data_IF_052837662194
#
_entry.id   IF_052837662194
#
_cell.length_a   1.000
_cell.length_b   1.000
_cell.length_c   1.000
_cell.angle_alpha   90.00
_cell.angle_beta   90.00
_cell.angle_gamma   90.00
#
_symmetry.space_group_name_H-M   'P 1'
#
loop_
_entity.id
_entity.type
_entity.pdbx_description
1 polymer ?
#
# COMPACT_ATOMS: atom_id res chain seq x y z
N UNK A 1 58.44 9.11 -3.06
CA UNK A 1 57.25 9.41 -3.69
C UNK A 1 56.99 10.48 -3.01
N UNK A 2 56.20 11.45 -4.14
CA UNK A 2 55.76 13.17 -3.98
C UNK A 2 54.64 12.60 -3.38
N UNK A 3 53.77 13.31 -2.57
CA UNK A 3 52.22 13.21 -1.81
C UNK A 3 51.48 13.54 -2.97
N UNK A 4 50.51 13.36 -2.91
CA UNK A 4 49.43 13.95 -3.44
C UNK A 4 48.96 15.03 -3.18
N UNK A 5 48.45 16.04 -3.96
CA UNK A 5 48.09 17.72 -3.71
C UNK A 5 46.52 17.15 -3.62
N UNK A 6 46.41 17.51 -2.74
CA UNK A 6 44.98 17.44 -2.06
C UNK A 6 43.81 18.61 -2.17
N UNK A 7 42.59 18.94 -2.75
CA UNK A 7 42.44 20.18 -2.84
C UNK A 7 40.89 19.74 -2.01
N UNK A 8 40.35 20.22 -0.96
CA UNK A 8 38.58 20.68 -0.97
C UNK A 8 37.72 20.76 -2.06
N UNK A 9 36.91 19.77 -2.13
CA UNK A 9 36.04 20.08 -2.98
C UNK A 9 34.73 20.21 -2.33
N UNK A 10 34.39 19.87 -0.91
CA UNK A 10 32.88 19.58 -0.44
C UNK A 10 33.31 19.77 0.68
N UNK A 11 32.96 20.56 1.63
CA UNK A 11 32.63 20.18 3.77
C UNK A 11 31.64 20.06 3.38
N UNK A 12 31.25 19.23 4.73
CA UNK A 12 30.25 18.22 5.64
C UNK A 12 29.82 19.15 6.50
N UNK A 13 28.49 19.65 7.03
CA UNK A 13 28.68 20.34 8.11
C UNK A 13 27.05 20.31 8.06
N UNK A 14 26.54 19.12 9.20
CA UNK A 14 27.11 18.06 9.42
C UNK A 14 27.58 17.15 8.82
N UNK A 15 28.34 16.16 9.24
CA UNK A 15 28.61 15.12 8.69
C UNK A 15 28.03 14.27 8.07
N UNK A 16 28.83 13.66 6.81
CA UNK A 16 27.55 12.83 5.69
C UNK A 16 27.93 11.74 6.32
N UNK A 17 26.38 10.63 6.61
CA UNK A 17 26.99 8.87 6.45
C UNK A 17 26.69 8.17 5.14
N UNK A 18 28.59 7.56 5.28
CA UNK A 18 28.36 6.57 4.26
C UNK A 18 28.51 5.36 4.24
N UNK A 19 28.08 4.48 3.95
CA UNK A 19 28.11 3.02 4.12
C UNK A 19 29.21 2.51 2.34
N UNK A 20 29.58 1.37 2.50
CA UNK A 20 30.25 1.00 0.96
C UNK A 20 29.56 0.08 0.36
N UNK A 21 29.55 0.61 -0.85
CA UNK A 21 28.95 -0.02 -1.83
C UNK A 21 28.87 -1.37 -2.03
N UNK A 22 29.96 -2.24 -2.14
CA UNK A 22 30.19 -3.71 -2.34
C UNK A 22 31.13 -4.12 -1.45
N UNK A 23 31.21 -5.54 -1.30
CA UNK A 23 31.94 -6.04 -0.65
C UNK A 23 33.58 -6.52 -1.37
N UNK A 24 33.45 -5.50 -2.25
CA UNK A 24 34.81 -5.92 -3.29
C UNK A 24 36.20 -5.01 -2.25
N UNK A 25 37.21 -5.58 -2.84
CA UNK A 25 38.49 -4.72 -1.90
C UNK A 25 38.34 -2.79 -2.24
N UNK A 26 38.00 -2.55 -1.07
CA UNK A 26 38.55 -1.24 -1.00
C UNK A 26 39.21 -0.32 -0.41
N UNK A 27 39.87 0.84 0.27
CA UNK A 27 40.68 0.69 0.49
C UNK A 27 40.54 2.49 1.77
N UNK A 28 40.95 2.12 2.71
CA UNK A 28 40.76 3.61 3.77
C UNK A 28 42.39 3.90 3.54
N UNK A 29 42.59 4.58 3.52
CA UNK A 29 44.34 5.65 2.55
C UNK A 29 44.68 6.66 4.20
N UNK A 30 46.12 6.53 4.37
CA UNK A 30 46.39 7.67 5.15
C UNK A 30 46.74 9.12 3.74
N UNK A 31 46.66 10.02 4.50
CA UNK A 31 47.05 11.46 3.37
C UNK A 31 48.09 11.15 2.28
N UNK A 32 49.13 10.81 2.71
CA UNK A 32 50.25 10.54 1.48
C UNK A 32 50.16 9.42 0.55
N UNK A 33 48.31 8.54 0.79
CA UNK A 33 48.24 7.59 -0.39
C UNK A 33 49.43 6.52 -0.65
N UNK A 34 49.96 6.62 0.63
CA UNK A 34 51.58 5.64 0.46
C UNK A 34 50.70 4.15 1.71
N UNK A 35 49.73 4.30 2.46
CA UNK A 35 49.68 3.66 3.38
C UNK A 35 47.64 2.97 3.46
N UNK A 36 48.12 1.67 3.25
CA UNK A 36 46.25 1.51 3.65
C UNK A 36 46.04 1.01 5.04
N UNK A 37 45.36 1.82 5.53
CA UNK A 37 45.55 1.48 7.10
C UNK A 37 44.06 0.60 6.75
N UNK A 38 43.19 0.24 6.22
CA UNK A 38 42.12 -0.83 6.45
C UNK A 38 41.58 -1.20 4.86
N UNK A 39 41.33 -2.07 4.72
CA UNK A 39 40.11 -2.96 3.69
C UNK A 39 38.69 -3.07 4.06
N UNK A 40 38.16 -1.61 3.71
CA UNK A 40 36.85 -1.43 3.79
C UNK A 40 35.43 -2.87 3.39
N UNK A 41 36.12 -3.93 2.75
CA UNK A 41 35.40 -5.11 2.45
C UNK A 41 35.19 -5.69 4.08
N UNK A 42 36.10 -5.81 4.72
CA UNK A 42 36.40 -6.07 6.40
C UNK A 42 35.25 -5.52 7.07
N UNK A 43 34.66 -4.17 7.03
CA UNK A 43 34.19 -2.83 7.41
C UNK A 43 32.53 -2.79 6.90
N UNK A 44 32.20 -3.93 6.58
CA UNK A 44 30.60 -4.00 5.21
C UNK A 44 29.73 -3.40 6.44
N UNK A 45 29.69 -3.97 8.16
CA UNK A 45 28.71 -3.15 8.91
C UNK A 45 29.40 -1.40 9.59
N UNK A 46 30.15 -1.42 8.52
CA UNK A 46 30.48 0.38 9.61
C UNK A 46 29.47 1.47 8.78
N UNK A 47 29.26 2.20 8.97
CA UNK A 47 29.00 3.37 8.91
C UNK A 47 30.10 4.63 9.49
N UNK A 48 30.50 5.20 8.14
CA UNK A 48 31.53 6.21 8.17
C UNK A 48 30.88 7.57 7.73
N UNK A 49 31.44 8.43 8.34
CA UNK A 49 31.27 9.88 8.71
C UNK A 49 32.30 10.86 7.94
N UNK A 50 31.57 11.54 7.09
CA UNK A 50 32.56 12.19 5.82
C UNK A 50 32.62 13.61 6.35
N UNK A 51 33.56 14.32 6.78
CA UNK A 51 33.50 15.94 6.77
C UNK A 51 33.84 16.19 5.65
N UNK A 52 33.97 15.86 4.50
CA UNK A 52 34.73 16.50 3.55
C UNK A 52 35.10 15.34 2.00
N UNK A 53 34.40 16.25 0.79
CA UNK A 53 34.86 15.76 -0.36
C UNK A 53 36.77 16.26 -0.59
N UNK A 54 37.25 15.94 -0.87
CA UNK A 54 38.86 16.76 -1.75
C UNK A 54 38.66 15.62 -3.02
N UNK A 55 39.75 16.33 -4.08
CA UNK A 55 40.42 15.54 -4.94
C UNK A 55 41.37 15.82 -5.12
N UNK A 56 41.89 14.63 -5.00
CA UNK A 56 43.62 14.46 -5.44
C UNK A 56 44.15 13.99 -6.81
N UNK A 57 44.81 15.06 -6.17
CA UNK A 57 45.61 15.30 -7.77
C UNK A 57 47.75 14.53 -7.58
N UNK A 58 47.24 12.68 -8.37
CA UNK A 58 48.32 12.39 -7.96
C UNK A 58 49.67 12.99 -8.97
N UNK A 59 51.01 12.88 -8.37
CA UNK A 59 51.91 13.17 -9.84
C UNK A 59 52.38 12.45 -10.93
N UNK A 60 51.51 11.27 -11.17
CA UNK A 60 51.87 9.70 -12.16
C UNK A 60 50.90 9.91 -12.71
N UNK A 61 49.87 10.57 -12.59
CA UNK A 61 48.79 10.54 -13.02
C UNK A 61 48.36 11.65 -13.66
N UNK A 62 47.41 11.90 -15.00
CA UNK A 62 47.08 13.47 -15.10
C UNK A 62 45.90 13.85 -14.91
N UNK A 63 44.73 12.52 -14.15
CA UNK A 63 43.58 13.59 -13.57
C UNK A 63 43.98 13.02 -12.38
N UNK A 64 42.43 14.13 -11.72
CA UNK A 64 42.25 14.09 -10.54
C UNK A 64 41.21 12.90 -10.11
N UNK A 65 41.13 12.17 -8.81
CA UNK A 65 40.26 11.38 -8.01
C UNK A 65 39.83 11.54 -6.99
N UNK A 66 38.36 11.46 -6.58
CA UNK A 66 37.51 12.40 -5.56
C UNK A 66 37.82 11.21 -4.55
N UNK A 67 37.81 11.83 -3.36
CA UNK A 67 38.06 10.92 -2.41
C UNK A 67 37.32 11.46 -0.96
N UNK A 68 36.42 11.18 -0.05
CA UNK A 68 35.76 11.07 0.95
C UNK A 68 36.99 10.72 2.06
N UNK A 69 37.15 12.30 2.89
CA UNK A 69 37.39 11.97 4.26
C UNK A 69 36.90 11.53 4.98
N UNK A 70 36.64 10.29 5.61
CA UNK A 70 35.71 9.84 6.48
C UNK A 70 36.56 9.07 7.69
N UNK A 71 35.52 9.27 9.29
CA UNK A 71 35.70 8.65 10.30
C UNK A 71 34.77 7.52 10.36
N UNK A 72 35.26 6.17 11.02
CA UNK A 72 34.16 5.36 11.41
C UNK A 72 33.05 5.99 12.49
N UNK A 73 32.14 5.18 12.70
CA UNK A 73 30.93 5.34 13.56
C UNK A 73 31.60 5.25 15.47
N UNK A 74 32.73 4.04 15.06
CA UNK A 74 33.69 4.13 16.70
C UNK A 74 34.94 4.75 16.47
N UNK A 75 34.93 5.89 15.68
CA UNK A 75 36.46 6.83 15.88
C UNK A 75 37.33 5.87 15.47
N UNK A 76 37.87 4.66 15.23
CA UNK A 76 38.97 3.85 15.19
C UNK A 76 39.40 4.04 13.93
N UNK A 77 38.79 4.02 12.95
CA UNK A 77 39.27 4.34 11.42
C UNK A 77 38.51 5.20 10.83
N UNK A 78 39.72 6.24 10.66
CA UNK A 78 40.23 7.68 9.83
C UNK A 78 41.39 7.79 9.04
N UNK A 79 40.83 8.24 7.87
CA UNK A 79 41.20 8.36 6.11
C UNK A 79 40.88 8.81 5.26
N UNK A 80 41.41 8.38 3.81
CA UNK A 80 40.77 8.76 2.71
C UNK A 80 40.03 7.10 1.87
N UNK A 81 38.87 7.89 1.24
CA UNK A 81 38.27 6.68 0.97
C UNK A 81 37.86 6.79 -0.60
N UNK A 82 37.98 6.22 -1.45
CA UNK A 82 37.64 6.62 -2.81
C UNK A 82 36.49 6.55 -3.10
N UNK A 83 35.84 7.75 -3.62
CA UNK A 83 34.48 8.30 -3.21
C UNK A 83 33.39 7.20 -4.26
N UNK A 84 33.54 7.08 -5.25
CA UNK A 84 33.06 6.22 -5.82
C UNK A 84 32.20 4.61 -5.31
N UNK A 85 33.28 4.16 -4.67
CA UNK A 85 32.95 2.82 -4.01
C UNK A 85 31.82 3.05 -2.83
N UNK A 86 31.35 4.29 -2.02
CA UNK A 86 31.10 4.84 -1.10
C UNK A 86 29.76 5.53 -1.25
N UNK A 87 28.68 5.10 -0.72
CA UNK A 87 26.91 5.84 -0.93
C UNK A 87 26.86 6.74 0.32
N UNK A 88 25.64 7.73 0.28
CA UNK A 88 25.40 8.40 1.48
C UNK A 88 24.19 7.27 1.73
N UNK A 89 24.69 6.81 3.28
CA UNK A 89 23.74 5.76 4.19
C UNK A 89 24.24 6.01 5.20
N UNK A 90 23.59 4.55 6.10
CA UNK A 90 23.80 4.25 7.46
C UNK A 90 23.73 2.78 7.55
N UNK A 91 24.28 2.24 7.83
CA UNK A 91 24.25 0.93 8.78
C UNK A 91 23.22 0.93 10.01
N UNK A 92 22.27 -0.06 10.42
CA UNK A 92 21.51 -0.33 11.46
C UNK A 92 22.05 -1.67 11.56
N UNK A 93 22.03 -1.81 13.10
CA UNK A 93 22.65 -3.07 13.75
C UNK A 93 21.43 -4.49 13.90
N UNK A 94 21.89 -5.40 12.97
CA UNK A 94 20.69 -6.23 12.48
C UNK A 94 20.97 -6.83 10.99
N UNK A 95 21.53 -5.82 10.62
CA UNK A 95 21.89 -6.11 8.82
C UNK A 95 20.95 -5.17 7.87
N UNK A 96 20.31 -4.28 8.82
CA UNK A 96 19.87 -3.11 7.68
C UNK A 96 20.40 -1.50 7.52
N UNK A 97 20.08 -1.36 6.86
CA UNK A 97 20.59 -0.06 5.95
C UNK A 97 19.56 1.30 5.73
N UNK A 98 19.78 2.05 5.93
CA UNK A 98 19.30 3.51 5.00
C UNK A 98 19.44 4.40 4.27
N UNK A 99 18.74 4.81 3.15
CA UNK A 99 19.56 5.55 2.10
C UNK A 99 18.19 6.34 1.57
N UNK A 100 18.53 7.70 2.74
CA UNK A 100 17.78 9.34 2.68
C UNK A 100 17.43 9.69 1.09
N UNK A 101 18.52 9.86 0.39
CA UNK A 101 18.45 9.90 -0.88
C UNK A 101 18.13 9.58 -1.63
N UNK A 102 17.46 8.28 -1.53
CA UNK A 102 16.54 7.51 -2.33
C UNK A 102 15.46 7.00 -1.92
N UNK A 103 14.84 8.02 -0.67
CA UNK A 103 13.69 8.17 0.11
C UNK A 103 13.92 6.43 0.52
N UNK A 104 14.60 6.09 0.90
CA UNK A 104 14.54 4.63 1.39
C UNK A 104 14.85 5.24 3.16
N UNK A 105 13.56 4.74 3.76
CA UNK A 105 14.39 4.34 5.83
C UNK A 105 14.76 3.32 5.84
N UNK A 106 14.13 1.90 5.75
CA UNK A 106 15.04 0.81 5.88
C UNK A 106 14.86 0.06 4.78
N UNK A 107 16.17 -1.01 4.61
CA UNK A 107 15.99 -1.96 3.77
C UNK A 107 16.87 -3.25 4.22
N UNK A 108 16.85 -3.70 3.58
CA UNK A 108 17.63 -5.73 4.19
C UNK A 108 18.80 -5.49 3.29
N UNK A 109 18.72 -4.69 2.02
CA UNK A 109 19.76 -5.06 1.02
C UNK A 109 20.81 -3.65 1.11
N UNK A 110 21.72 -3.88 0.72
CA UNK A 110 22.98 -3.06 0.39
C UNK A 110 22.47 -2.52 -0.93
N UNK A 111 22.45 -1.31 -1.61
CA UNK A 111 22.84 -0.68 -2.41
C UNK A 111 23.87 -1.03 -3.24
N UNK A 112 24.22 -1.51 -4.44
CA UNK A 112 25.45 -1.72 -5.36
C UNK A 112 25.04 -1.16 -6.71
N UNK A 113 24.16 -0.07 -6.97
CA UNK A 113 24.21 0.86 -7.84
C UNK A 113 22.75 1.48 -7.61
N UNK A 114 22.96 2.77 -8.25
CA UNK A 114 22.20 4.09 -7.90
C UNK A 114 20.37 3.31 -8.45
N UNK A 115 20.98 2.81 -10.00
CA UNK A 115 19.74 2.51 -10.46
C UNK A 115 18.67 1.11 -9.52
N UNK A 116 19.20 0.65 -8.74
CA UNK A 116 18.26 -0.49 -7.77
C UNK A 116 17.06 0.53 -6.99
N UNK A 117 17.68 1.79 -6.54
CA UNK A 117 16.93 2.35 -5.98
C UNK A 117 16.46 3.46 -5.94
N UNK A 118 16.91 4.12 -7.28
CA UNK A 118 16.84 5.42 -8.09
C UNK A 118 15.54 5.04 -8.53
N UNK A 119 14.49 3.98 -8.71
CA UNK A 119 13.02 3.84 -9.06
C UNK A 119 12.41 5.48 -7.87
N UNK A 120 12.38 6.42 -8.58
CA UNK A 120 11.30 7.62 -8.11
C UNK A 120 10.00 7.13 -8.54
N UNK A 121 9.96 6.10 -9.06
CA UNK A 121 8.39 5.46 -9.61
C UNK A 121 7.55 6.31 -8.66
N UNK A 122 6.70 7.12 -9.02
CA UNK A 122 5.45 7.66 -8.26
C UNK A 122 4.23 6.49 -8.65
N UNK A 123 4.30 6.08 -7.17
CA UNK A 123 3.53 5.07 -6.43
C UNK A 123 2.07 5.94 -6.26
N UNK A 124 1.28 6.65 -7.51
CA UNK A 124 0.17 7.29 -7.18
C UNK A 124 -0.82 6.53 -6.61
N UNK A 125 -0.60 6.63 -4.92
CA UNK A 125 -1.67 5.87 -4.16
C UNK A 125 -3.28 6.36 -5.16
N UNK A 126 -3.66 4.99 -5.96
CA UNK A 126 -4.80 5.90 -6.13
C UNK A 126 -6.08 6.53 -5.11
N UNK A 127 -7.15 7.19 -5.34
CA UNK A 127 -7.97 7.79 -4.68
C UNK A 127 -8.27 8.93 -4.13
N UNK A 128 -9.26 9.48 -3.62
CA UNK A 128 -9.68 10.75 -3.37
C UNK A 128 -9.00 11.44 -2.30
N UNK A 129 -8.06 12.47 -1.92
CA UNK A 129 -7.55 12.94 -0.70
C UNK A 129 -7.09 14.71 -0.69
N UNK A 130 -7.62 15.03 0.37
CA UNK A 130 -6.53 16.38 0.84
C UNK A 130 -5.30 16.27 1.28
N UNK A 131 -4.33 17.13 0.98
CA UNK A 131 -3.36 16.82 1.51
C UNK A 131 -3.61 16.88 3.28
N UNK A 132 -4.48 17.62 4.07
CA UNK A 132 -4.83 17.85 5.34
C UNK A 132 -4.94 16.43 5.90
N UNK A 133 -5.78 15.62 4.87
CA UNK A 133 -6.40 14.05 5.51
C UNK A 133 -5.12 13.53 5.28
N UNK A 134 -4.19 13.30 4.28
CA UNK A 134 -3.00 12.74 4.11
C UNK A 134 -2.29 12.67 5.55
N UNK A 135 -1.91 13.99 6.04
CA UNK A 135 -0.91 14.82 7.10
C UNK A 135 -0.27 13.54 7.76
N UNK A 136 -1.34 13.12 8.58
CA UNK A 136 -1.26 11.91 9.78
C UNK A 136 -0.84 10.99 8.98
N UNK A 137 -0.45 10.44 8.14
CA UNK A 137 0.29 9.61 7.19
C UNK A 137 1.11 9.74 6.67
N UNK A 138 1.54 10.91 6.80
CA UNK A 138 3.40 10.95 6.16
C UNK A 138 3.96 10.90 7.64
N UNK A 139 3.72 10.52 8.64
CA UNK A 139 4.64 10.19 9.66
C UNK A 139 5.95 9.31 9.70
N UNK A 140 6.81 9.29 9.61
CA UNK A 140 8.16 8.37 9.72
C UNK A 140 8.12 7.30 10.62
N UNK A 141 7.74 6.37 10.60
CA UNK A 141 7.89 5.08 11.43
C UNK A 141 8.92 5.01 12.17
N UNK A 142 8.77 4.80 13.55
CA UNK A 142 10.08 4.39 14.53
C UNK A 142 10.77 2.93 13.76
N UNK A 143 12.20 3.18 13.82
CA UNK A 143 13.23 2.42 13.23
C UNK A 143 12.85 0.95 14.24
N UNK A 144 12.56 0.76 15.38
CA UNK A 144 11.91 -0.44 16.00
C UNK A 144 10.54 -0.89 15.33
N UNK A 145 9.84 -0.25 14.91
CA UNK A 145 8.61 -0.38 14.14
C UNK A 145 8.94 -0.85 12.64
N UNK A 146 10.10 -0.31 11.97
CA UNK A 146 10.23 -0.99 10.37
C UNK A 146 10.84 -2.18 10.79
N UNK A 147 11.90 -2.62 11.58
CA UNK A 147 12.33 -3.70 11.93
C UNK A 147 11.62 -4.95 12.16
N UNK A 148 10.18 -4.82 12.93
CA UNK A 148 9.40 -5.74 13.40
C UNK A 148 8.63 -6.24 12.41
N UNK A 149 8.19 -4.99 11.57
CA UNK A 149 7.58 -5.24 10.16
C UNK A 149 8.82 -5.62 8.91
N UNK A 150 9.61 -5.90 8.72
CA UNK A 150 10.96 -6.39 7.99
C UNK A 150 10.58 -8.38 8.59
N UNK A 151 11.26 -7.87 9.08
CA UNK A 151 11.66 -9.25 10.19
C UNK A 151 10.39 -10.52 10.04
N UNK A 152 9.06 -9.80 10.29
CA UNK A 152 7.78 -10.63 10.22
C UNK A 152 7.53 -11.21 8.87
N UNK A 153 7.70 -10.22 7.70
CA UNK A 153 7.85 -10.54 6.34
C UNK A 153 8.53 -11.52 6.18
N UNK A 154 9.81 -11.20 6.43
CA UNK A 154 11.27 -12.20 5.67
C UNK A 154 10.98 -13.53 6.44
N UNK A 155 10.29 -13.32 7.93
CA UNK A 155 10.05 -14.68 8.46
C UNK A 155 8.83 -15.79 7.62
N UNK A 156 7.92 -15.32 7.19
CA UNK A 156 6.76 -15.53 7.03
C UNK A 156 6.29 -15.55 5.14
N UNK A 157 7.33 -15.39 4.58
CA UNK A 157 7.20 -15.28 2.80
C UNK A 157 6.68 -16.24 2.22
N UNK A 158 6.89 -17.14 2.58
CA UNK A 158 5.49 -18.62 2.69
C UNK A 158 4.74 -18.91 3.05
N UNK A 159 3.66 -17.62 3.92
CA UNK A 159 3.22 -18.31 4.32
C UNK A 159 1.47 -17.87 3.80
N UNK A 160 0.95 -18.85 3.35
CA UNK A 160 -0.27 -18.63 2.41
C UNK A 160 -1.65 -17.73 3.32
N UNK A 161 -1.39 -17.90 4.47
CA UNK A 161 -2.31 -17.10 5.41
C UNK A 161 -2.13 -15.57 4.91
N UNK A 162 -1.15 -14.93 4.57
CA UNK A 162 -0.83 -13.61 4.40
C UNK A 162 -1.04 -12.98 2.55
N UNK A 163 -1.79 -12.20 2.52
CA UNK A 163 -1.78 -11.10 1.31
C UNK A 163 -0.93 -11.70 0.29
N UNK A 164 -1.41 -12.25 -0.73
CA UNK A 164 -0.62 -12.47 -1.76
C UNK A 164 0.54 -11.60 -1.60
N UNK A 165 -0.06 -9.75 -2.08
CA UNK A 165 0.95 -8.89 -2.17
C UNK A 165 2.51 -8.84 -1.00
N UNK A 166 2.05 -8.78 0.00
CA UNK A 166 2.56 -9.47 1.19
C UNK A 166 3.67 -10.37 1.84
N UNK A 167 3.22 -11.39 0.57
CA UNK A 167 3.58 -13.06 0.87
C UNK A 167 4.85 -12.78 0.01
N UNK A 168 4.41 -12.62 -1.44
CA UNK A 168 6.15 -13.23 -2.68
C UNK A 168 6.86 -11.94 -2.17
N UNK A 169 8.66 -12.85 -2.11
CA UNK A 169 9.71 -11.75 -1.84
C UNK A 169 10.40 -11.25 -1.14
N UNK A 170 9.66 -11.10 -0.06
CA UNK A 170 10.32 -10.65 1.21
C UNK A 170 11.04 -11.16 1.68
N UNK A 171 11.40 -13.14 1.48
CA UNK A 171 13.20 -13.80 1.88
C UNK A 171 13.83 -12.65 0.99
N UNK A 172 13.65 -12.31 -0.31
CA UNK A 172 14.77 -11.97 -1.04
C UNK A 172 15.49 -10.57 -0.71
N UNK A 173 14.37 -9.41 -0.03
CA UNK A 173 14.71 -8.11 0.20
C UNK A 173 13.35 -8.28 1.08
N UNK A 174 13.69 -6.84 2.33
CA UNK A 174 12.42 -5.90 2.02
C UNK A 174 12.80 -4.84 2.46
N UNK A 175 11.86 -3.60 1.47
CA UNK A 175 12.40 -2.03 1.89
C UNK A 175 11.11 -1.40 2.65
N UNK A 176 11.43 -0.78 3.45
CA UNK A 176 10.47 0.55 3.78
C UNK A 176 10.79 1.72 2.77
N UNK A 177 10.03 2.73 2.09
CA UNK A 177 10.42 3.63 1.66
C UNK A 177 9.25 4.89 1.84
N UNK A 178 9.31 6.01 1.05
CA UNK A 178 8.37 6.94 1.55
C UNK A 178 7.80 7.28 -0.15
N UNK A 179 7.02 6.73 -0.52
CA UNK A 179 6.33 7.34 -2.12
C UNK A 179 5.74 8.49 -2.63
N UNK A 180 5.30 9.30 -3.29
CA UNK A 180 4.55 10.44 -3.18
C UNK A 180 3.16 9.78 -3.92
N UNK A 181 2.43 10.24 -3.17
CA UNK A 181 1.11 10.12 -2.85
C UNK A 181 0.17 11.59 -3.78
N UNK A 182 -0.45 11.70 -4.68
CA UNK A 182 -0.69 12.65 -5.31
C UNK A 182 -2.60 13.33 -4.64
N UNK A 183 -2.55 14.47 -4.45
CA UNK A 183 -3.19 15.48 -3.83
C UNK A 183 -4.43 15.74 -4.40
N UNK A 184 -5.77 16.10 -4.74
CA UNK A 184 -6.30 16.94 -5.11
C UNK A 184 -6.66 18.18 -5.16
N UNK A 185 -5.09 18.54 -4.22
CA UNK A 185 -4.68 20.04 -4.36
C UNK A 185 -3.93 20.85 -4.81
N UNK A 186 -3.57 21.88 -4.81
CA UNK A 186 -2.79 22.45 -5.95
C UNK A 186 -1.39 22.43 -5.17
N UNK A 187 -1.09 22.05 -4.43
CA UNK A 187 -0.20 21.94 -3.01
C UNK A 187 0.74 20.91 -3.03
N UNK A 188 0.56 20.36 -4.06
CA UNK A 188 1.74 18.75 -4.84
C UNK A 188 1.60 17.42 -3.88
N UNK A 189 2.56 16.72 -4.21
CA UNK A 189 2.08 15.62 -3.71
C UNK A 189 2.64 15.36 -2.23
N UNK A 190 2.01 14.33 -1.62
CA UNK A 190 2.68 13.93 -0.47
C UNK A 190 3.65 12.85 -0.36
N UNK A 191 4.38 12.50 0.93
CA UNK A 191 5.35 11.57 1.03
C UNK A 191 5.17 10.37 1.85
N UNK A 192 4.45 8.85 1.56
CA UNK A 192 3.92 8.29 2.53
C UNK A 192 4.66 6.93 2.53
N UNK A 193 4.80 6.44 4.06
CA UNK A 193 5.89 5.31 3.75
C UNK A 193 4.78 4.18 3.29
N UNK A 194 6.06 3.07 2.64
CA UNK A 194 5.29 2.15 2.09
C UNK A 194 6.39 0.81 2.34
N UNK A 195 5.64 -0.62 2.08
CA UNK A 195 6.47 -1.52 2.20
C UNK A 195 6.35 -2.33 0.48
N UNK A 196 7.91 -1.99 0.15
CA UNK A 196 8.38 -2.48 -1.04
C UNK A 196 8.85 -4.19 -0.83
N UNK A 197 8.30 -4.81 -1.78
CA UNK A 197 9.86 -5.93 -1.96
C UNK A 197 10.21 -6.35 -3.42
N UNK A 198 11.20 -6.81 -3.62
CA UNK A 198 11.84 -7.31 -4.85
C UNK A 198 11.05 -7.79 -6.15
N UNK A 199 10.45 -7.62 -7.24
CA UNK A 199 10.04 -8.71 -7.97
C UNK A 199 10.94 -9.59 -8.53
N UNK A 200 10.61 -11.25 -8.87
CA UNK A 200 11.17 -12.05 -9.59
C UNK A 200 12.74 -11.71 -8.74
N UNK A 201 13.78 -12.39 -10.05
CA UNK A 201 15.36 -12.07 -9.56
C UNK A 201 15.70 -10.64 -9.98
N UNK A 202 14.74 -9.91 -10.79
CA UNK A 202 14.87 -8.45 -11.22
C UNK A 202 14.96 -7.60 -9.73
N UNK A 203 15.66 -6.64 -9.72
CA UNK A 203 15.94 -5.30 -8.88
C UNK A 203 15.17 -4.22 -8.98
N UNK A 204 13.75 -4.43 -9.28
CA UNK A 204 12.59 -3.35 -9.48
C UNK A 204 12.21 -3.44 -8.19
N UNK A 205 11.92 -2.95 -7.86
CA UNK A 205 11.12 -2.80 -6.23
C UNK A 205 9.72 -2.25 -6.00
N UNK A 206 8.83 -2.99 -5.79
CA UNK A 206 7.28 -2.46 -5.88
C UNK A 206 6.36 -2.30 -4.63
N UNK A 207 6.10 -0.95 -4.56
CA UNK A 207 5.22 -0.69 -3.70
C UNK A 207 3.60 -1.89 -2.89
N UNK A 208 3.84 -2.75 -1.80
CA UNK A 208 3.00 -3.70 -1.97
C UNK A 208 1.26 -3.21 -1.27
N UNK A 209 1.89 -2.31 0.05
CA UNK A 209 1.38 -1.67 0.93
C UNK A 209 1.66 -0.47 1.44
N UNK A 210 0.57 0.50 2.03
CA UNK A 210 1.04 1.32 3.10
C UNK A 210 1.64 0.58 4.26
N UNK A 211 2.46 1.45 5.11
CA UNK A 211 3.40 0.80 5.98
C UNK A 211 2.11 0.29 6.96
N UNK A 212 1.10 1.42 7.83
CA UNK A 212 0.17 0.79 8.42
C UNK A 212 -0.68 -0.84 7.71
N UNK A 213 -1.52 -0.72 6.79
CA UNK A 213 -1.63 -2.23 6.24
C UNK A 213 -0.94 -2.93 6.55
N UNK A 214 0.36 -2.53 6.02
CA UNK A 214 2.05 -4.23 6.48
C UNK A 214 1.88 -4.55 7.79
N UNK A 215 1.72 -3.32 9.08
CA UNK A 215 1.65 -3.01 10.48
C UNK A 215 0.67 -3.93 10.64
N UNK A 216 -0.70 -3.66 10.67
CA UNK A 216 -1.73 -4.10 10.71
C UNK A 216 -2.12 -5.74 10.69
N UNK A 217 -1.81 -6.15 9.08
CA UNK A 217 -1.33 -7.80 8.61
C UNK A 217 -0.90 -8.45 9.57
N UNK A 218 0.33 -7.55 10.21
CA UNK A 218 1.63 -8.57 11.14
C UNK A 218 0.79 -8.89 12.45
N UNK A 219 0.27 -7.50 13.26
CA UNK A 219 -0.11 -7.85 13.89
C UNK A 219 -2.08 -8.93 14.25
N UNK A 220 -2.61 -9.07 12.66
CA UNK A 220 -3.45 -10.43 12.84
C UNK A 220 -3.46 -11.35 13.43
N UNK A 221 -4.37 -11.89 13.86
CA UNK A 221 -3.99 -13.33 14.63
C UNK A 221 -4.26 -14.22 13.44
N UNK A 222 -3.43 -14.53 12.44
CA UNK A 222 -3.56 -15.34 10.99
C UNK A 222 -4.55 -16.43 11.14
N UNK A 223 -4.40 -17.39 12.32
CA UNK A 223 -5.71 -18.22 12.96
C UNK A 223 -6.71 -17.98 12.62
N UNK A 224 -6.93 -16.48 12.98
CA UNK A 224 -8.70 -16.36 12.71
C UNK A 224 -9.02 -15.75 11.62
N UNK A 225 -8.30 -15.65 10.78
CA UNK A 225 -8.53 -15.13 9.51
C UNK A 225 -9.67 -15.72 8.82
N UNK A 226 -10.66 -15.39 8.58
CA UNK A 226 -12.24 -15.42 7.54
C UNK A 226 -11.82 -16.14 6.74
N UNK A 227 -12.11 -16.95 5.72
CA UNK A 227 -11.63 -17.08 4.55
C UNK A 227 -13.11 -16.99 4.06
N UNK A 228 -13.08 -16.26 2.47
CA UNK A 228 -14.20 -16.25 2.24
C UNK A 228 -14.38 -16.60 -0.06
N UNK A 229 -15.15 -17.54 -0.15
CA UNK A 229 -14.92 -18.07 -1.43
C UNK A 229 -13.98 -19.41 -1.50
N UNK A 230 -14.49 -19.88 -1.81
CA UNK A 230 -13.85 -21.40 -2.52
C UNK A 230 -14.07 -20.95 -4.47
N UNK A 231 -12.61 -20.83 -4.54
CA UNK A 231 -12.35 -21.00 -6.24
C UNK A 231 -13.14 -19.56 -6.88
N UNK A 232 -12.49 -18.64 -6.93
CA UNK A 232 -12.54 -17.58 -8.13
C UNK A 232 -13.52 -16.83 -8.87
N UNK A 233 -14.56 -17.44 -7.85
CA UNK A 233 -16.19 -16.91 -8.43
C UNK A 233 -16.35 -15.78 -8.06
N UNK A 234 -17.10 -14.60 -8.72
CA UNK A 234 -16.99 -13.41 -8.48
C UNK A 234 -18.22 -13.04 -7.66
N UNK A 235 -18.97 -14.39 -7.47
CA UNK A 235 -20.45 -14.16 -6.92
C UNK A 235 -20.98 -15.12 -5.25
N UNK A 236 -19.53 -15.61 -5.34
CA UNK A 236 -19.54 -16.61 -3.60
C UNK A 236 -18.96 -15.77 -2.72
N UNK A 237 -19.43 -15.36 -1.73
CA UNK A 237 -18.60 -14.93 -0.73
C UNK A 237 -19.15 -13.54 0.33
N UNK A 238 -18.52 -13.02 1.22
CA UNK A 238 -18.61 -11.57 1.91
C UNK A 238 -18.73 -10.52 0.39
N UNK A 239 -19.29 -9.71 0.32
CA UNK A 239 -19.85 -8.78 -0.21
C UNK A 239 -19.58 -7.74 0.40
N UNK A 240 -19.19 -6.57 0.05
CA UNK A 240 -18.93 -4.83 -0.07
C UNK A 240 -19.92 -3.99 -0.25
N UNK A 241 -20.74 -3.41 0.48
CA UNK A 241 -22.24 -3.07 -0.37
C UNK A 241 -21.85 -1.21 -0.68
N UNK A 242 -21.14 -0.81 -0.56
CA UNK A 242 -20.91 1.00 -0.32
C UNK A 242 -19.79 1.24 -1.43
N UNK A 243 -19.27 0.28 -1.77
CA UNK A 243 -17.99 0.38 -2.87
C UNK A 243 -16.63 0.97 -2.80
N UNK A 244 -17.01 1.62 -0.90
CA UNK A 244 -15.68 2.43 -0.94
C UNK A 244 -14.38 1.86 -0.39
N UNK A 245 -13.28 1.57 -0.95
CA UNK A 245 -12.10 1.06 -0.10
C UNK A 245 -11.18 2.06 0.32
N UNK A 246 -10.30 1.65 1.46
CA UNK A 246 -9.52 2.35 1.96
C UNK A 246 -8.39 1.78 1.59
N UNK A 247 -7.39 3.05 1.57
CA UNK A 247 -5.42 3.07 1.47
C UNK A 247 -5.03 2.93 2.78
N UNK A 248 -5.80 3.82 3.84
CA UNK A 248 -5.47 4.22 5.46
C UNK A 248 -6.21 3.68 6.53
N UNK A 249 -5.80 3.40 7.46
CA UNK A 249 -6.64 3.12 8.54
C UNK A 249 -6.94 4.20 9.22
N UNK A 250 -8.42 5.17 8.28
CA UNK A 250 -9.00 6.31 8.70
C UNK A 250 -9.95 6.22 7.68
N UNK A 251 -11.52 5.98 7.73
CA UNK A 251 -12.21 6.35 7.12
C UNK A 251 -12.38 7.81 6.52
N UNK A 252 -12.01 8.36 7.19
CA UNK A 252 -11.71 10.05 6.33
C UNK A 252 -10.75 10.38 5.79
N UNK A 253 -9.86 9.45 5.04
CA UNK A 253 -8.48 9.99 4.55
C UNK A 253 -8.42 8.64 3.20
N UNK A 254 -7.95 8.90 2.04
CA UNK A 254 -8.02 8.35 0.37
C UNK A 254 -8.83 7.31 0.49
N UNK A 255 -9.85 7.30 -0.20
CA UNK A 255 -10.72 6.45 -0.57
C UNK A 255 -10.69 6.06 -1.92
N UNK A 256 -10.73 4.96 -2.48
CA UNK A 256 -11.44 4.71 -3.96
C UNK A 256 -12.65 3.83 -3.72
N UNK A 257 -13.49 4.26 -4.86
CA UNK A 257 -14.64 3.31 -4.70
C UNK A 257 -14.11 2.23 -6.06
N UNK A 258 -13.97 0.90 -4.83
CA UNK A 258 -14.32 -0.49 -5.81
C UNK A 258 -15.22 -0.74 -6.61
N UNK A 259 -14.71 -1.42 -7.81
CA UNK A 259 -15.44 -1.72 -8.92
C UNK A 259 -16.43 -3.32 -8.75
N UNK A 260 -15.10 -4.39 -8.55
CA UNK A 260 -15.26 -5.66 -8.71
C UNK A 260 -14.48 -6.81 -7.65
N UNK A 261 -14.46 -6.63 -5.92
CA UNK A 261 -14.34 -7.63 -5.41
C UNK A 261 -15.08 -8.26 -4.26
N UNK A 262 -15.62 -9.62 -4.20
CA UNK A 262 -15.73 -10.01 -3.32
C UNK A 262 -14.50 -9.97 -1.76
N UNK A 263 -14.74 -9.92 -0.79
CA UNK A 263 -13.92 -10.25 -0.30
C UNK A 263 -13.68 -11.38 0.04
N UNK A 264 -12.37 -11.74 0.32
CA UNK A 264 -11.69 -13.03 -0.10
C UNK A 264 -11.51 -13.49 1.32
N UNK A 265 -10.93 -12.36 2.14
CA UNK A 265 -9.93 -12.90 3.61
C UNK A 265 -10.26 -11.80 4.69
N UNK A 266 -10.80 -11.72 5.37
CA UNK A 266 -11.08 -10.37 6.81
C UNK A 266 -9.37 -11.12 7.84
N UNK A 267 -8.34 -10.14 7.81
CA UNK A 267 -7.59 -10.41 8.64
C UNK A 267 -8.03 -9.48 9.93
N UNK A 268 -8.57 -8.80 9.94
CA UNK A 268 -8.64 -8.12 11.23
C UNK A 268 -9.95 -6.76 11.33
N UNK A 269 -10.89 -6.74 12.41
CA UNK A 269 -11.65 -5.79 12.48
C UNK A 269 -11.17 -5.07 13.48
N UNK A 270 -12.61 -3.91 13.45
CA UNK A 270 -12.28 -2.82 14.64
C UNK A 270 -11.24 -1.96 14.63
N UNK A 271 -10.65 -1.87 13.48
CA UNK A 271 -9.46 -1.00 13.15
C UNK A 271 -9.73 0.61 13.06
N UNK A 272 -8.61 1.49 13.14
CA UNK A 272 -8.56 2.57 12.38
C UNK A 272 -8.98 3.54 14.02
N UNK A 273 -8.75 5.18 14.39
CA UNK A 273 -9.10 5.80 15.08
C UNK A 273 -11.04 5.81 15.94
N UNK A 274 -11.78 5.49 14.42
CA UNK A 274 -12.90 4.83 14.83
C UNK A 274 -13.77 3.51 15.21
N UNK A 275 -12.64 2.87 15.42
CA UNK A 275 -12.94 1.23 15.38
C UNK A 275 -14.15 0.84 14.68
N UNK A 276 -14.26 1.37 13.23
CA UNK A 276 -15.27 1.30 12.40
C UNK A 276 -14.69 0.35 11.25
N UNK A 277 -13.64 0.31 10.91
CA UNK A 277 -12.68 -0.19 9.83
C UNK A 277 -12.64 -1.89 10.35
N UNK A 278 -12.68 -2.71 8.87
CA UNK A 278 -11.94 -3.98 8.65
C UNK A 278 -10.81 -3.88 7.66
N UNK A 279 -9.74 -4.93 7.99
CA UNK A 279 -8.58 -5.06 7.20
C UNK A 279 -9.11 -6.38 6.32
N UNK A 280 -8.80 -6.03 4.81
CA UNK A 280 -9.68 -7.36 4.40
C UNK A 280 -8.91 -7.78 2.59
N UNK A 281 -8.98 -8.63 2.30
CA UNK A 281 -8.42 -8.92 1.03
C UNK A 281 -9.53 -8.99 -0.18
N UNK A 282 -9.15 -8.40 -1.37
CA UNK A 282 -9.53 -8.42 -2.64
C UNK A 282 -8.64 -8.19 -3.54
N UNK A 283 -9.01 -9.38 -4.48
CA UNK A 283 -8.41 -10.04 -5.50
C UNK A 283 -6.23 -9.76 -5.68
N UNK A 284 -5.94 -10.28 -4.31
CA UNK A 284 -4.56 -9.99 -3.60
C UNK A 284 -3.74 -8.98 -3.01
N UNK A 285 -4.99 -7.98 -2.89
CA UNK A 285 -4.60 -6.64 -2.40
C UNK A 285 -5.21 -6.44 -1.16
N UNK A 286 -4.48 -5.67 0.16
CA UNK A 286 -5.44 -5.40 1.39
C UNK A 286 -5.31 -4.07 1.66
N UNK A 287 -6.98 -3.91 1.39
CA UNK A 287 -7.63 -2.74 1.71
C UNK A 287 -8.62 -2.70 3.33
N UNK A 288 -8.05 -1.32 3.54
CA UNK A 288 -9.47 -1.09 5.04
C UNK A 288 -10.96 -0.81 3.73
N UNK A 289 -11.71 -1.37 4.81
CA UNK A 289 -13.41 -1.26 4.46
C UNK A 289 -14.45 -0.59 5.37
N UNK A 290 -15.52 0.23 5.45
CA UNK A 290 -16.63 0.31 7.15
C UNK A 290 -16.65 -0.89 7.23
N UNK A 291 -16.28 -1.62 8.54
CA UNK A 291 -17.15 -3.10 9.06
C UNK A 291 -18.57 -3.56 8.90
N UNK A 292 -19.39 -2.33 9.32
CA UNK A 292 -20.75 -2.44 9.01
C UNK A 292 -21.31 -2.46 7.46
N UNK A 293 -20.28 -2.38 6.36
CA UNK A 293 -20.71 -2.20 5.08
C UNK A 293 -20.42 -3.86 4.30
N UNK A 294 -19.78 -4.82 5.29
CA UNK A 294 -19.35 -6.26 5.13
C UNK A 294 -20.63 -6.40 4.99
N UNK A 295 -21.47 -7.38 3.89
CA UNK A 295 -22.66 -8.20 4.46
C UNK A 295 -21.95 -10.07 4.03
N UNK A 296 -21.96 -10.80 4.47
CA UNK A 296 -21.82 -12.22 3.85
C UNK A 296 -23.37 -12.47 3.24
N UNK A 297 -23.07 -12.97 2.10
CA UNK A 297 -23.93 -13.48 1.01
C UNK A 297 -23.41 -15.01 0.98
N UNK A 298 -24.41 -15.85 1.36
CA UNK A 298 -23.95 -17.45 0.72
C UNK A 298 -24.72 -17.43 -0.59
N UNK A 299 -23.69 -18.08 -1.86
CA UNK A 299 -23.97 -18.14 -2.99
C UNK A 299 -25.59 -19.11 -2.83
N UNK A 300 -25.78 -19.85 -2.32
CA UNK A 300 -27.25 -20.48 -2.58
C UNK A 300 -28.50 -20.57 -1.18
N UNK A 301 -27.77 -19.89 -0.75
CA UNK A 301 -29.20 -19.49 0.71
C UNK A 301 -29.46 -17.56 0.73
N UNK A 302 -30.18 -17.52 -0.04
CA UNK A 302 -30.44 -15.68 0.14
C UNK A 302 -31.02 -15.87 1.72
N UNK A 303 -30.27 -14.30 2.08
CA UNK A 303 -30.62 -13.82 3.22
C UNK A 303 -31.89 -12.76 3.77
N UNK A 304 -32.87 -13.01 4.23
CA UNK A 304 -33.75 -12.22 4.84
C UNK A 304 -33.25 -10.98 5.66
N UNK A 305 -33.49 -9.88 5.16
CA UNK A 305 -32.86 -8.75 6.18
C UNK A 305 -33.71 -7.69 6.71
N UNK A 306 -33.63 -6.82 7.03
CA UNK A 306 -34.90 -5.69 6.97
C UNK A 306 -35.79 -5.64 6.20
N UNK A 307 -36.53 -6.75 6.06
CA UNK A 307 -37.59 -6.85 4.96
C UNK A 307 -37.34 -6.86 3.82
N UNK A 308 -35.77 -6.98 3.09
CA UNK A 308 -35.26 -7.61 2.01
C UNK A 308 -34.52 -8.76 2.22
N UNK A 309 -35.52 -9.48 0.60
CA UNK A 309 -33.78 -10.79 0.43
C UNK A 309 -32.73 -10.46 -0.22
N UNK A 310 -31.74 -10.79 0.63
CA UNK A 310 -30.30 -10.52 -0.45
C UNK A 310 -29.35 -11.84 -1.07
N UNK A 311 -29.19 -11.68 -1.93
CA UNK A 311 -28.70 -12.73 -2.44
C UNK A 311 -27.40 -12.60 -3.69
N UNK A 312 -26.66 -13.68 -4.39
CA UNK A 312 -25.64 -13.36 -5.53
C UNK A 312 -26.33 -13.58 -6.56
N UNK A 313 -25.62 -12.83 -7.31
CA UNK A 313 -25.32 -12.20 -8.93
C UNK A 313 -26.28 -14.14 -9.85
N UNK A 314 -25.84 -15.34 -8.85
CA UNK A 314 -26.24 -16.02 -9.63
C UNK A 314 -27.70 -16.76 -9.58
N UNK A 315 -28.42 -15.91 -8.99
CA UNK A 315 -30.27 -16.06 -8.72
C UNK A 315 -30.83 -15.77 -10.20
N UNK A 316 -30.69 -14.45 -10.99
CA UNK A 316 -31.08 -14.34 -11.73
C UNK A 316 -30.78 -14.52 -13.37
N UNK A 317 -29.42 -15.83 -13.20
CA UNK A 317 -28.41 -16.58 -13.99
C UNK A 317 -29.45 -17.49 -15.17
N UNK A 318 -30.41 -17.60 -14.87
CA UNK A 318 -31.46 -18.73 -15.67
C UNK A 318 -30.90 -20.41 -15.79
N UNK A 319 -29.81 -20.49 -14.28
CA UNK A 319 -29.03 -21.43 -14.15
C UNK A 319 -29.63 -22.52 -13.54
N UNK A 320 -29.54 -23.48 -13.72
CA UNK A 320 -30.00 -24.47 -12.02
C UNK A 320 -29.65 -23.94 -10.94
N UNK A 321 -28.69 -23.75 -10.73
CA UNK A 321 -28.38 -22.83 -9.37
C UNK A 321 -29.03 -21.29 -9.03
N UNK A 322 -29.08 -20.99 -10.06
CA UNK A 322 -30.00 -19.62 -9.81
C UNK A 322 -31.78 -20.46 -9.65
N UNK A 323 -32.28 -20.84 -10.48
CA UNK A 323 -33.52 -21.44 -10.25
C UNK A 323 -33.74 -21.93 -8.51
N UNK A 324 -32.70 -22.76 -7.96
CA UNK A 324 -31.83 -23.10 -6.83
C UNK A 324 -32.19 -21.90 -5.44
N UNK A 325 -32.09 -20.90 -6.16
CA UNK A 325 -31.89 -19.73 -5.09
C UNK A 325 -33.08 -18.93 -5.17
N UNK A 326 -34.04 -18.86 -6.25
CA UNK A 326 -35.22 -18.07 -6.69
C UNK A 326 -36.52 -18.73 -5.86
N UNK A 327 -36.16 -20.77 -5.89
CA UNK A 327 -37.14 -21.58 -4.92
C UNK A 327 -36.99 -21.18 -3.50
N UNK A 328 -36.28 -20.77 -3.36
CA UNK A 328 -35.80 -20.46 -1.67
C UNK A 328 -36.76 -19.22 -1.09
N UNK A 329 -36.92 -18.07 -1.93
CA UNK A 329 -36.92 -17.00 -1.82
C UNK A 329 -38.68 -17.12 -1.46
N UNK A 330 -39.17 -16.75 -0.06
CA UNK A 330 -40.43 -16.74 -0.09
C UNK A 330 -40.94 -15.37 0.07
N UNK A 331 -41.88 -14.98 -1.13
CA UNK A 331 -42.66 -14.00 -1.61
C UNK A 331 -44.09 -13.62 -0.14
N UNK A 332 -44.06 -13.95 0.93
CA UNK A 332 -45.08 -13.80 2.17
C UNK A 332 -43.90 -12.91 2.89
N UNK A 333 -42.72 -13.42 2.90
CA UNK A 333 -41.98 -13.13 4.36
C UNK A 333 -41.52 -11.25 3.61
N UNK A 334 -41.29 -11.59 2.17
CA UNK A 334 -41.08 -9.93 1.55
C UNK A 334 -40.97 -10.26 -0.03
N UNK A 335 -41.65 -9.14 -0.67
CA UNK A 335 -41.60 -9.13 -2.01
C UNK A 335 -40.19 -8.62 -2.97
N UNK A 336 -40.18 -8.25 -1.76
CA UNK A 336 -38.27 -7.35 -2.59
C UNK A 336 -37.13 -8.29 -2.38
N UNK A 337 -36.43 -8.34 -3.30
CA UNK A 337 -35.12 -9.15 -3.43
C UNK A 337 -33.78 -8.51 -4.14
N UNK A 338 -32.95 -8.19 -3.54
CA UNK A 338 -31.58 -7.31 -4.12
C UNK A 338 -30.81 -8.75 -3.99
N UNK A 339 -30.38 -8.56 -5.45
CA UNK A 339 -28.82 -9.13 -6.09
C UNK A 339 -27.91 -7.99 -5.66
N UNK A 340 -27.28 -8.71 -5.07
CA UNK A 340 -26.01 -7.32 -4.64
C UNK A 340 -24.81 -8.26 -5.90
N UNK A 341 -24.13 -7.05 -6.57
CA UNK A 341 -23.76 -6.88 -7.09
C UNK A 341 -22.15 -6.34 -7.46
N UNK A 342 -21.80 -6.32 -8.57
CA UNK A 342 -20.30 -5.62 -8.65
C UNK A 342 -20.30 -4.24 -8.69
N UNK A 343 -19.65 -3.65 -7.18
CA UNK A 343 -19.82 -1.94 -7.23
C UNK A 343 -21.62 -1.68 -7.48
N UNK A 344 -22.76 -2.29 -6.67
CA UNK A 344 -23.93 -1.86 -6.79
C UNK A 344 -24.78 -3.17 -6.36
N UNK A 345 -26.27 -2.76 -6.79
CA UNK A 345 -27.10 -4.00 -6.62
C UNK A 345 -28.35 -3.82 -7.34
N UNK A 346 -28.90 -4.72 -7.73
CA UNK A 346 -30.26 -4.94 -8.40
C UNK A 346 -31.37 -5.33 -8.04
N UNK A 347 -32.52 -4.21 -7.86
CA UNK A 347 -33.68 -4.82 -6.91
C UNK A 347 -34.79 -5.41 -7.86
N UNK A 348 -35.51 -6.12 -7.54
CA UNK A 348 -36.18 -7.16 -8.44
C UNK A 348 -37.63 -6.95 -6.93
N UNK A 349 -38.77 -6.92 -7.76
CA UNK A 349 -40.41 -7.08 -7.53
C UNK A 349 -40.75 -8.47 -7.59
N UNK A 350 -41.19 -9.01 -6.54
CA UNK A 350 -42.46 -9.84 -6.50
C UNK A 350 -44.11 -10.11 -7.22
N UNK A 351 -43.78 -9.84 -8.11
CA UNK A 351 -45.72 -9.92 -9.13
C UNK A 351 -45.73 -10.70 -9.95
N UNK A 352 -47.26 -10.77 -10.29
CA UNK A 352 -47.97 -11.90 -10.78
C UNK A 352 -46.97 -13.27 -11.52
N UNK A 353 -46.41 -13.72 -10.44
CA UNK A 353 -46.03 -15.14 -9.66
C UNK A 353 -44.48 -15.00 -10.27
N UNK A 354 -44.02 -13.75 -10.98
CA UNK A 354 -42.49 -13.48 -10.98
C UNK A 354 -41.78 -12.54 -10.18
N UNK A 355 -40.22 -12.71 -9.98
CA UNK A 355 -39.40 -11.62 -10.19
C UNK A 355 -39.00 -10.48 -11.15
N UNK A 356 -39.67 -9.30 -10.99
CA UNK A 356 -39.67 -9.13 -11.88
C UNK A 356 -38.47 -7.38 -11.64
N UNK A 357 -36.94 -6.98 -12.36
CA UNK A 357 -36.19 -6.07 -11.92
C UNK A 357 -37.25 -4.30 -12.14
N UNK A 358 -36.83 -4.11 -10.72
CA UNK A 358 -37.56 -2.89 -10.66
C UNK A 358 -36.41 -1.34 -10.91
N UNK A 359 -35.13 -1.67 -10.55
CA UNK A 359 -34.23 -0.68 -10.51
C UNK A 359 -32.67 -1.33 -10.20
N UNK A 360 -31.56 -1.14 -10.75
CA UNK A 360 -30.73 -1.05 -10.54
C UNK A 360 -29.62 0.30 -10.32
N UNK A 361 -28.57 -0.08 -9.25
CA UNK A 361 -27.98 0.89 -8.16
C UNK A 361 -26.42 0.42 -8.83
N UNK A 362 -25.73 1.19 -9.08
CA UNK A 362 -24.85 1.23 -9.40
C UNK A 362 -23.64 2.41 -8.88
N UNK A 363 -22.40 2.16 -7.96
CA UNK A 363 -21.48 2.53 -7.08
C UNK A 363 -20.23 2.96 -8.25
N UNK A 364 -20.60 4.59 -8.93
CA UNK A 364 -19.26 4.65 -9.86
C UNK A 364 -17.92 5.27 -9.66
N UNK A 365 -17.08 4.72 -10.22
CA UNK A 365 -15.96 5.57 -10.13
C UNK A 365 -16.35 7.41 -10.96
N UNK A 366 -15.83 8.26 -10.01
CA UNK A 366 -15.79 9.37 -10.26
C UNK A 366 -14.43 9.55 -11.82
N UNK A 367 -14.73 9.77 -12.71
CA UNK A 367 -13.97 9.86 -14.08
C UNK A 367 -12.87 10.77 -13.53
N UNK A 368 -11.46 9.88 -13.57
CA UNK A 368 -10.49 10.75 -13.38
C UNK A 368 -10.48 11.88 -14.45
N UNK A 369 -11.06 12.33 -15.16
CA UNK A 369 -11.22 13.49 -16.42
C UNK A 369 -12.09 14.70 -15.84
N UNK A 370 -12.84 14.73 -14.55
CA UNK A 370 -13.32 15.54 -13.80
C UNK A 370 -12.18 16.09 -13.03
N UNK A 371 -12.08 17.49 -12.50
CA UNK A 371 -11.37 18.17 -11.77
C UNK A 371 -11.59 17.47 -10.66
N UNK A 372 -10.79 16.92 -9.99
CA UNK A 372 -10.86 16.51 -8.59
C UNK A 372 -11.53 17.61 -7.61
N UNK A 373 -12.33 17.47 -6.99
CA UNK A 373 -13.20 18.38 -6.23
C UNK A 373 -12.34 18.40 -5.22
N UNK A 374 -12.07 20.03 -4.58
CA UNK A 374 -11.12 20.58 -3.66
C UNK A 374 -11.56 20.05 -2.57
N UNK A 375 -12.60 19.26 -2.19
CA UNK A 375 -13.33 18.60 -1.06
C UNK A 375 -12.90 16.79 -1.01
N UNK A 376 -12.78 17.02 0.58
CA UNK A 376 -13.18 14.89 0.66
C UNK A 376 -14.94 14.68 0.44
N UNK A 377 -15.18 14.45 -0.65
CA UNK A 377 -16.13 14.23 -0.88
C UNK A 377 -15.82 12.70 -0.96
N UNK A 378 -17.02 12.20 0.84
CA UNK A 378 -17.00 10.73 0.95
C UNK A 378 -18.08 10.01 0.06
N UNK A 379 -18.29 10.99 -0.69
CA UNK A 379 -19.94 10.39 -1.70
C UNK A 379 -19.70 9.82 -3.00
N UNK A 380 -20.37 8.84 -3.16
CA UNK A 380 -19.74 7.83 -3.89
C UNK A 380 -21.81 8.22 -5.10
N UNK A 381 -21.06 8.70 -6.17
CA UNK A 381 -21.98 8.36 -7.21
C UNK A 381 -22.65 7.45 -7.37
N UNK A 382 -24.44 8.05 -7.23
CA UNK A 382 -24.94 6.62 -7.38
C UNK A 382 -25.74 6.78 -8.48
N UNK A 383 -25.29 5.54 -9.55
CA UNK A 383 -26.42 5.83 -10.97
C UNK A 383 -27.61 4.49 -10.41
N UNK A 384 -28.80 5.44 -10.96
CA UNK A 384 -30.30 4.57 -10.74
C UNK A 384 -30.42 4.32 -12.61
N UNK A 385 -30.78 2.85 -12.38
CA UNK A 385 -30.91 2.42 -14.05
C UNK A 385 -32.49 1.70 -13.62
N UNK A 386 -33.45 2.48 -14.43
CA UNK A 386 -34.93 1.58 -14.44
C UNK A 386 -34.95 1.19 -15.71
N UNK A 387 -35.47 -0.11 -16.49
CA UNK A 387 -35.29 -0.69 -18.12
C UNK A 387 -35.71 0.06 -18.69
N UNK A 388 -35.72 1.65 -18.63
CA UNK A 388 -36.16 1.89 -20.27
C UNK A 388 -35.38 3.63 -20.09
N UNK A 389 -34.74 4.16 -18.55
CA UNK A 389 -34.11 5.75 -18.72
C UNK A 389 -32.94 4.84 -17.84
N UNK A 390 -31.68 5.67 -18.39
CA UNK A 390 -30.81 6.48 -17.31
C UNK A 390 -30.74 7.83 -16.56
N UNK A 391 -30.74 7.98 -15.00
CA UNK A 391 -30.77 8.87 -14.64
C UNK A 391 -29.35 9.21 -13.97
N UNK A 392 -28.63 9.94 -14.08
CA UNK A 392 -27.26 10.15 -13.86
C UNK A 392 -27.62 11.81 -12.48
N UNK A 393 -27.23 11.30 -11.49
CA UNK A 393 -27.76 12.75 -10.89
C UNK A 393 -26.16 12.75 -9.75
N UNK A 394 -25.60 13.82 -9.47
CA UNK A 394 -24.79 14.30 -8.06
C UNK A 394 -25.14 14.83 -7.30
N UNK A 395 -25.66 14.04 -6.02
CA UNK A 395 -26.55 14.62 -4.85
C UNK A 395 -26.09 15.25 -3.55
N UNK A 396 -26.45 16.73 -3.63
CA UNK A 396 -27.15 17.43 -2.19
C UNK A 396 -28.93 16.74 -2.13
N UNK A 397 -29.24 16.53 -3.79
CA UNK A 397 -31.08 16.75 -3.34
C UNK A 397 -31.94 15.48 -2.98
N UNK A 398 -31.52 14.00 -2.99
CA UNK A 398 -31.31 12.73 -3.42
C UNK A 398 -31.94 12.30 -1.77
N UNK A 399 -30.97 13.49 -0.64
CA UNK A 399 -30.98 12.91 0.89
C UNK A 399 -32.05 13.04 1.61
N UNK A 400 -32.85 13.99 1.15
CA UNK A 400 -34.13 14.26 1.84
C UNK A 400 -34.82 13.20 2.33
N UNK A 401 -34.74 12.06 2.10
CA UNK A 401 -35.27 10.47 2.07
C UNK A 401 -34.38 9.40 2.70
N UNK A 402 -32.84 10.11 3.05
CA UNK A 402 -32.20 8.75 3.80
C UNK A 402 -32.41 8.97 5.28
N UNK A 403 -33.19 8.00 5.93
CA UNK A 403 -32.98 7.87 7.05
C UNK A 403 -32.32 6.53 6.93
N UNK A 404 -31.20 6.68 7.43
CA UNK A 404 -29.89 6.08 8.39
C UNK A 404 -30.64 5.38 9.44
N UNK A 405 -31.37 4.29 9.67
CA UNK A 405 -31.81 3.25 10.72
C UNK A 405 -30.73 1.84 10.44
N UNK A 406 -30.06 1.85 11.87
CA UNK A 406 -29.26 0.75 11.98
C UNK A 406 -28.10 0.04 10.61
N UNK A 407 -27.41 0.88 10.13
CA UNK A 407 -26.28 0.03 9.80
C UNK A 407 -26.36 -0.75 8.54
N UNK A 408 -26.88 -0.31 7.46
CA UNK A 408 -27.42 -0.54 6.26
C UNK A 408 -27.30 0.48 5.28
N UNK A 409 -27.04 0.80 4.40
CA UNK A 409 -27.68 1.78 3.21
C UNK A 409 -29.47 0.87 3.12
N UNK A 410 -30.35 1.50 3.53
CA UNK A 410 -31.96 1.15 3.62
C UNK A 410 -31.80 2.34 2.66
N UNK A 411 -32.03 2.11 1.08
CA UNK A 411 -32.27 3.02 -0.04
C UNK A 411 -34.03 2.46 -0.18
N UNK A 412 -34.58 3.03 1.13
CA UNK A 412 -36.24 3.06 0.93
C UNK A 412 -36.58 4.43 -0.39
N UNK A 413 -36.64 3.99 -1.60
CA UNK A 413 -37.48 5.05 -2.50
C UNK A 413 -38.82 4.81 -1.83
#
# INVERSE_FOLDING_TARGET
MTNPKITTVQQYTPKQALVTKSQSNNYLWNASHTKKIANLKNYSKTTFYASRLVSMRFPHYQYSVNYYYVTSNNSKLKGYVWAKTMVQGKYIKGGYYSYPKFNVLLTTKRITKQSEFSDSSQYSLGGYSTRTSLQNFTKIPSTSSMIKVINYYRQHDSDKRLPATLQNGAKQGVKIATVQSWTTNPNGPVRIPVIEFPLGKSVSWYPRATFAVAQDVMTANLNKVVSYGANNDSFSGAVYLNGLVFNFDDSSAQFRTAYSSTIKKVYKNNIGPHHDLSLVQFSGRTKYVLTSSIMYINPLKPVLKDGIWYGSGNAISGTQQGRTILSKLDPSKSKLYRVIGSGGFTQYQYQSGKWKQQFSINFHQHNADEPASTTDKKNVDVILSTGQKRLQSSVPQLMSGLTYINHLPIIKI
#
